data_IF_472788008795
#
_entry.id   IF_472788008795
#
_cell.length_a   1.000
_cell.length_b   1.000
_cell.length_c   1.000
_cell.angle_alpha   90.00
_cell.angle_beta   90.00
_cell.angle_gamma   90.00
#
_symmetry.space_group_name_H-M   'P 1'
#
loop_
_entity.id
_entity.type
_entity.pdbx_description
1 polymer ?
#
# COMPACT_ATOMS: atom_id res chain seq x y z
N UNK A 1 -3.32 35.08 -14.78
CA UNK A 1 -3.26 34.55 -13.51
C UNK A 1 -4.97 34.28 -13.04
N UNK A 2 -5.50 33.68 -13.15
CA UNK A 2 -6.80 32.85 -13.29
C UNK A 2 -7.01 31.68 -13.02
N UNK A 3 -6.48 30.49 -12.55
CA UNK A 3 -6.72 29.12 -12.75
C UNK A 3 -6.50 28.73 -10.74
N UNK A 4 -6.99 29.35 -10.14
CA UNK A 4 -6.95 28.88 -9.02
C UNK A 4 -8.82 28.96 -7.98
N UNK A 5 -9.49 29.29 -8.86
CA UNK A 5 -11.06 29.38 -8.05
C UNK A 5 -11.48 28.48 -8.77
N UNK A 6 -11.34 27.14 -9.53
CA UNK A 6 -12.44 26.68 -9.52
C UNK A 6 -12.28 24.92 -8.44
N UNK A 7 -11.11 25.26 -7.69
CA UNK A 7 -11.72 23.73 -6.68
C UNK A 7 -12.51 24.21 -5.53
N UNK A 8 -12.99 25.08 -5.20
CA UNK A 8 -13.81 25.63 -4.58
C UNK A 8 -15.30 25.54 -4.20
N UNK A 9 -15.80 24.99 -5.55
CA UNK A 9 -17.64 24.57 -5.15
C UNK A 9 -18.23 23.19 -5.89
N UNK A 10 -17.40 22.35 -5.17
CA UNK A 10 -17.76 20.88 -4.80
C UNK A 10 -18.01 20.20 -3.38
N UNK A 11 -18.14 21.36 -2.36
CA UNK A 11 -18.18 20.74 -1.05
C UNK A 11 -19.71 22.18 -0.25
N UNK A 12 -20.39 21.43 -0.94
CA UNK A 12 -21.52 21.80 -0.45
C UNK A 12 -23.39 21.57 -0.62
N UNK A 13 -23.90 20.17 -0.84
CA UNK A 13 -24.69 20.22 -0.53
C UNK A 13 -24.90 18.80 -0.85
N UNK A 14 -25.79 18.40 0.62
CA UNK A 14 -26.78 17.07 0.90
C UNK A 14 -25.50 16.05 1.37
N UNK A 15 -25.98 15.83 2.67
CA UNK A 15 -25.87 15.38 4.00
C UNK A 15 -27.62 14.87 3.80
N UNK A 16 -28.32 13.44 3.93
CA UNK A 16 -28.23 13.18 4.75
C UNK A 16 -27.73 11.42 5.09
N UNK A 17 -27.26 10.92 6.68
CA UNK A 17 -27.53 9.35 6.85
C UNK A 17 -27.22 8.45 6.14
N UNK A 18 -26.22 7.69 6.23
CA UNK A 18 -26.06 6.35 6.30
C UNK A 18 -24.91 5.56 6.01
N UNK A 19 -24.22 4.78 6.88
CA UNK A 19 -23.32 3.94 7.35
C UNK A 19 -22.67 3.31 5.75
N UNK A 20 -21.87 3.85 5.02
CA UNK A 20 -21.66 3.02 3.84
C UNK A 20 -20.17 3.26 3.51
N UNK A 21 -19.16 2.75 3.71
CA UNK A 21 -17.49 2.01 3.20
C UNK A 21 -17.63 3.02 1.93
N UNK A 22 -17.16 3.49 1.35
CA UNK A 22 -16.84 4.09 0.38
C UNK A 22 -15.34 3.59 -0.15
N UNK A 23 -15.27 2.25 -1.18
CA UNK A 23 -14.41 1.86 -1.98
C UNK A 23 -13.28 2.99 -2.70
N UNK A 24 -12.22 2.69 -3.06
CA UNK A 24 -10.91 3.74 -3.04
C UNK A 24 -11.36 3.77 -5.03
N UNK A 25 -12.65 4.45 -5.50
CA UNK A 25 -12.74 4.90 -6.72
C UNK A 25 -12.40 6.36 -6.91
N UNK A 26 -12.25 7.40 -5.99
CA UNK A 26 -12.53 8.29 -5.38
C UNK A 26 -10.86 9.13 -5.87
N UNK A 27 -9.97 8.45 -6.38
CA UNK A 27 -8.46 8.75 -6.64
C UNK A 27 -8.48 9.86 -8.50
N UNK A 28 -8.27 10.84 -8.83
CA UNK A 28 -8.30 10.99 -9.99
C UNK A 28 -7.16 10.66 -10.54
N UNK A 29 -7.74 10.16 -12.00
CA UNK A 29 -6.90 9.11 -12.75
C UNK A 29 -6.29 10.54 -13.64
N UNK A 30 -5.13 10.84 -13.66
CA UNK A 30 -5.24 12.20 -14.58
C UNK A 30 -3.81 11.25 -15.82
N UNK A 31 -4.71 11.83 -17.19
CA UNK A 31 -4.30 10.86 -18.19
C UNK A 31 -2.93 11.56 -18.21
N UNK A 32 -1.72 10.48 -18.91
CA UNK A 32 -0.54 10.45 -19.57
C UNK A 32 -0.54 10.35 -21.32
N UNK A 33 0.33 11.80 -22.06
CA UNK A 33 0.37 11.30 -22.74
C UNK A 33 1.33 9.86 -23.39
N UNK A 34 1.00 9.13 -24.51
CA UNK A 34 2.02 8.07 -24.84
C UNK A 34 2.89 8.59 -25.66
N UNK A 35 3.94 7.59 -25.94
CA UNK A 35 5.00 8.20 -26.59
C UNK A 35 4.80 7.04 -27.96
N UNK A 36 5.76 7.88 -29.32
CA UNK A 36 5.00 7.07 -30.48
C UNK A 36 6.35 5.88 -30.28
N UNK A 37 5.65 4.48 -31.59
CA UNK A 37 6.82 3.62 -31.42
C UNK A 37 7.49 4.02 -32.44
N UNK A 38 9.00 3.56 -32.05
CA UNK A 38 10.03 3.01 -32.55
C UNK A 38 10.66 1.52 -32.46
N UNK A 39 11.10 0.66 -33.59
CA UNK A 39 10.67 -0.45 -33.44
C UNK A 39 12.07 -1.09 -33.01
N UNK A 40 12.40 -2.30 -32.30
CA UNK A 40 13.54 -3.15 -31.68
C UNK A 40 12.58 -4.27 -31.99
N UNK A 41 13.10 -4.98 -32.81
CA UNK A 41 12.72 -6.42 -33.08
C UNK A 41 13.65 -7.46 -32.64
N UNK A 42 13.19 -7.96 -31.25
CA UNK A 42 13.31 -9.17 -30.75
C UNK A 42 12.53 -10.74 -30.74
N UNK A 43 12.59 -11.45 -31.58
CA UNK A 43 11.96 -12.53 -31.18
C UNK A 43 11.83 -13.18 -29.93
N UNK A 44 10.81 -13.47 -28.98
CA UNK A 44 10.50 -14.32 -27.54
C UNK A 44 11.50 -15.68 -27.91
N UNK A 45 11.94 -16.34 -26.76
CA UNK A 45 12.37 -17.72 -26.52
C UNK A 45 11.04 -18.59 -26.57
N UNK A 46 11.89 -19.53 -26.78
CA UNK A 46 10.45 -20.63 -26.77
C UNK A 46 10.14 -20.93 -25.79
N UNK A 47 8.77 -21.55 -25.69
CA UNK A 47 7.95 -22.01 -24.34
C UNK A 47 8.34 -23.04 -23.53
N UNK A 48 9.23 -23.14 -22.17
CA UNK A 48 9.42 -24.47 -21.66
C UNK A 48 8.59 -25.81 -22.01
N UNK A 49 9.50 -26.77 -22.48
CA UNK A 49 8.72 -27.64 -22.75
C UNK A 49 7.85 -28.27 -21.44
N UNK A 50 6.73 -29.31 -21.60
CA UNK A 50 5.86 -30.25 -20.98
C UNK A 50 6.70 -30.73 -19.58
N UNK A 51 8.14 -31.43 -20.43
CA UNK A 51 8.97 -31.61 -18.70
C UNK A 51 9.44 -31.20 -18.05
N UNK A 52 10.17 -29.76 -18.44
CA UNK A 52 10.42 -28.60 -17.78
C UNK A 52 9.37 -28.50 -16.96
N UNK A 53 8.09 -27.93 -16.81
CA UNK A 53 6.84 -27.66 -16.36
C UNK A 53 6.76 -28.58 -15.27
N UNK A 54 6.48 -30.19 -15.56
CA UNK A 54 6.54 -31.18 -14.81
C UNK A 54 7.31 -31.41 -14.03
N UNK A 55 8.81 -30.80 -13.96
CA UNK A 55 9.85 -30.97 -13.14
C UNK A 55 10.13 -30.15 -12.29
N UNK A 56 9.48 -28.76 -12.51
CA UNK A 56 9.27 -27.70 -12.14
C UNK A 56 8.22 -27.89 -10.69
N UNK A 57 6.88 -28.64 -11.36
CA UNK A 57 6.14 -28.63 -10.29
C UNK A 57 6.25 -29.79 -9.39
N UNK A 58 6.95 -31.14 -9.78
CA UNK A 58 7.51 -31.77 -8.80
C UNK A 58 8.29 -31.26 -7.93
N UNK A 59 9.11 -30.18 -7.49
CA UNK A 59 10.10 -29.60 -7.25
C UNK A 59 9.23 -28.83 -6.13
N UNK A 60 7.82 -28.15 -6.69
CA UNK A 60 7.30 -26.88 -5.81
C UNK A 60 6.80 -28.16 -4.53
N UNK A 61 5.84 -29.12 -5.03
CA UNK A 61 5.23 -30.67 -4.62
C UNK A 61 5.77 -31.09 -3.54
N UNK A 62 7.48 -31.12 -3.36
CA UNK A 62 8.14 -32.15 -2.60
C UNK A 62 9.10 -30.89 -1.55
N UNK A 63 8.16 -29.28 -1.29
CA UNK A 63 8.76 -28.48 -0.67
C UNK A 63 7.59 -28.45 0.82
N UNK A 64 8.32 -29.38 1.24
CA UNK A 64 7.45 -29.42 3.18
C UNK A 64 6.97 -27.59 3.18
N UNK A 65 5.57 -27.48 3.57
CA UNK A 65 4.77 -26.32 3.23
C UNK A 65 5.81 -25.92 5.01
N UNK A 66 7.17 -25.77 5.32
CA UNK A 66 7.63 -25.09 6.75
C UNK A 66 6.81 -24.64 7.66
N UNK A 67 6.46 -24.92 8.79
CA UNK A 67 5.61 -24.50 9.50
C UNK A 67 6.25 -23.23 9.92
N UNK A 68 5.49 -21.82 9.59
CA UNK A 68 5.92 -20.24 10.03
C UNK A 68 5.87 -20.41 11.24
N UNK A 69 7.55 -19.97 11.95
CA UNK A 69 8.14 -19.32 12.82
C UNK A 69 7.16 -19.15 14.04
N UNK A 70 7.18 -19.20 14.87
CA UNK A 70 6.62 -19.32 16.15
C UNK A 70 6.19 -17.69 16.66
N UNK A 71 5.38 -17.29 16.52
CA UNK A 71 4.06 -16.20 16.49
C UNK A 71 3.46 -16.98 17.91
N UNK A 72 3.47 -15.59 18.78
CA UNK A 72 3.66 -16.02 20.35
C UNK A 72 2.09 -15.73 20.80
N UNK A 73 0.72 -15.28 19.73
CA UNK A 73 -0.52 -14.95 19.89
C UNK A 73 -1.04 -15.40 18.40
N UNK A 74 -2.35 -16.47 18.52
CA UNK A 74 -2.81 -17.11 17.49
C UNK A 74 -3.22 -15.94 16.74
N UNK A 75 -3.73 -14.93 17.02
CA UNK A 75 -4.38 -13.66 16.21
C UNK A 75 -3.60 -12.89 15.50
N UNK A 76 -2.28 -12.79 16.07
CA UNK A 76 -1.27 -12.02 15.06
C UNK A 76 -0.46 -13.47 13.88
N UNK A 77 -0.60 -14.28 14.73
CA UNK A 77 -0.45 -15.48 13.65
C UNK A 77 -1.24 -14.99 12.19
N UNK A 78 -2.57 -15.96 12.84
CA UNK A 78 -3.57 -15.65 12.00
C UNK A 78 -3.69 -14.05 10.88
N UNK A 79 -3.65 -12.82 11.16
CA UNK A 79 -3.28 -11.84 10.76
C UNK A 79 -2.44 -11.70 9.56
N UNK A 80 -1.09 -12.30 10.06
CA UNK A 80 0.13 -12.27 8.77
C UNK A 80 -0.35 -12.95 8.44
N UNK A 81 -1.04 -14.65 8.43
CA UNK A 81 -1.44 -15.59 7.53
C UNK A 81 -2.26 -14.89 6.18
N UNK A 82 -3.26 -14.27 7.20
CA UNK A 82 -4.11 -13.57 6.22
C UNK A 82 -3.70 -12.23 5.35
N UNK A 83 -3.10 -11.16 5.72
CA UNK A 83 -1.60 -10.48 4.96
C UNK A 83 -1.58 -11.16 3.45
N UNK A 84 -0.28 -12.55 4.12
CA UNK A 84 0.21 -13.32 3.06
C UNK A 84 -0.61 -13.63 1.87
N UNK A 85 -1.76 -14.30 2.32
CA UNK A 85 -3.06 -14.51 1.40
C UNK A 85 -3.86 -13.54 0.94
N UNK A 86 -3.81 -12.33 1.21
CA UNK A 86 -4.23 -11.20 0.08
C UNK A 86 -2.94 -10.73 -0.17
N UNK A 87 -1.74 -10.90 -0.16
CA UNK A 87 -0.80 -10.35 -1.07
C UNK A 87 -0.67 -11.56 -2.60
N UNK A 88 -0.72 -12.54 -2.17
CA UNK A 88 -0.50 -13.46 -2.91
C UNK A 88 -1.73 -13.40 -3.94
N UNK A 89 -3.31 -13.04 -3.90
CA UNK A 89 -4.00 -13.00 -4.35
C UNK A 89 -4.35 -11.61 -5.06
N UNK A 90 -3.13 -10.74 -4.54
CA UNK A 90 -3.16 -9.28 -5.72
C UNK A 90 -2.38 -9.60 -7.18
N UNK A 91 -1.92 -10.89 -7.43
CA UNK A 91 -1.27 -11.77 -8.65
C UNK A 91 -2.78 -11.71 -9.53
N UNK A 92 -3.91 -12.09 -9.10
CA UNK A 92 -4.99 -12.65 -9.95
C UNK A 92 -6.23 -11.57 -10.25
N UNK A 93 -6.31 -11.45 -8.45
CA UNK A 93 -7.59 -10.85 -8.15
C UNK A 93 -7.20 -9.54 -6.70
N UNK A 94 -6.53 -8.70 -7.73
CA UNK A 94 -6.62 -7.61 -7.16
C UNK A 94 -7.61 -6.52 -6.81
N UNK A 95 -8.85 -6.48 -7.60
CA UNK A 95 -9.88 -5.94 -6.96
C UNK A 95 -10.81 -6.50 -5.52
N UNK A 96 -10.67 -7.90 -5.44
CA UNK A 96 -11.29 -8.43 -3.93
C UNK A 96 -9.83 -7.66 -3.32
N UNK A 97 -8.59 -7.99 -3.27
CA UNK A 97 -7.71 -8.36 -2.65
C UNK A 97 -7.05 -6.71 -1.80
N UNK A 98 -7.17 -6.36 -2.23
CA UNK A 98 -6.71 -4.92 -2.49
C UNK A 98 -7.65 -4.18 -1.18
N UNK A 99 -8.90 -4.04 -0.73
CA UNK A 99 -10.02 -3.25 -0.51
C UNK A 99 -9.65 -4.37 1.26
N UNK A 100 -9.32 -5.67 0.98
CA UNK A 100 -9.38 -6.59 2.04
C UNK A 100 -7.58 -6.01 3.07
N UNK A 101 -6.95 -5.48 2.11
CA UNK A 101 -5.31 -5.15 2.64
C UNK A 101 -5.24 -4.33 3.71
N UNK A 102 -6.62 -3.20 2.82
CA UNK A 102 -6.92 -1.83 3.83
C UNK A 102 -7.79 -1.94 4.75
N UNK A 103 -8.65 -2.77 5.05
CA UNK A 103 -9.73 -3.45 6.05
C UNK A 103 -8.19 -4.15 7.49
N UNK A 104 -7.66 -5.40 6.57
CA UNK A 104 -6.69 -5.65 7.88
C UNK A 104 -5.41 -4.87 8.15
N UNK A 105 -5.28 -3.90 7.26
CA UNK A 105 -4.31 -2.65 8.13
C UNK A 105 -5.11 -1.90 8.87
N UNK A 106 -6.04 -1.53 8.64
CA UNK A 106 -6.95 -0.23 9.58
C UNK A 106 -7.35 -0.91 10.65
N UNK A 107 -7.28 -2.04 10.81
CA UNK A 107 -7.51 -2.69 12.36
C UNK A 107 -6.46 -3.71 12.89
N UNK A 108 -5.19 -3.26 12.40
CA UNK A 108 -4.19 -4.47 12.87
C UNK A 108 -3.60 -4.16 14.58
N UNK A 109 -4.53 -2.79 15.04
CA UNK A 109 -3.73 -2.79 16.19
C UNK A 109 -5.79 -2.68 17.30
N UNK A 110 -6.58 -3.23 16.71
CA UNK A 110 -7.48 -3.54 17.18
C UNK A 110 -9.16 -2.34 17.40
N UNK A 111 -9.64 -2.70 17.21
CA UNK A 111 -10.84 -1.95 17.09
C UNK A 111 -10.95 -0.53 17.25
N UNK A 112 -10.84 -0.04 18.55
CA UNK A 112 -10.55 1.27 19.12
C UNK A 112 -9.46 2.26 18.44
N UNK A 113 -8.13 1.73 18.22
CA UNK A 113 -7.44 2.24 16.99
C UNK A 113 -7.97 2.77 15.58
N UNK A 114 -8.39 1.43 15.33
CA UNK A 114 -9.46 1.58 13.80
C UNK A 114 -10.11 2.43 14.19
N UNK A 115 -11.21 2.79 14.97
CA UNK A 115 -12.04 4.06 15.19
C UNK A 115 -11.45 5.10 15.45
N UNK A 116 -10.34 5.21 15.87
CA UNK A 116 -9.54 6.89 15.86
C UNK A 116 -8.98 7.10 14.44
N UNK A 117 -8.75 6.11 13.75
CA UNK A 117 -7.89 6.58 12.15
C UNK A 117 -9.49 6.61 11.54
N UNK A 118 -10.64 5.93 11.28
CA UNK A 118 -11.59 6.39 10.94
C UNK A 118 -11.87 7.82 11.54
N UNK A 119 -12.03 8.39 12.51
CA UNK A 119 -12.14 10.05 12.93
C UNK A 119 -10.99 10.29 12.42
N UNK A 120 -10.16 10.37 11.94
CA UNK A 120 -8.69 10.81 11.59
C UNK A 120 -9.09 11.28 10.11
N UNK A 121 -9.81 10.38 9.34
CA UNK A 121 -9.94 10.73 7.58
C UNK A 121 -11.21 11.44 7.28
N UNK A 122 -12.20 11.30 8.73
CA UNK A 122 -13.15 12.34 8.49
C UNK A 122 -12.36 14.41 8.81
N UNK A 123 -11.55 13.90 9.74
CA UNK A 123 -10.75 15.48 9.94
C UNK A 123 -10.26 15.93 9.18
N UNK A 124 -9.27 14.90 8.19
CA UNK A 124 -8.75 15.32 6.88
C UNK A 124 -9.75 15.64 5.53
N UNK A 125 -10.47 15.08 5.74
CA UNK A 125 -11.33 15.87 4.65
C UNK A 125 -11.90 17.42 4.88
N UNK A 126 -11.16 18.00 5.75
CA UNK A 126 -11.45 19.56 6.10
C UNK A 126 -10.36 20.14 6.32
N UNK A 127 -9.43 20.84 5.53
CA UNK A 127 -8.46 21.90 6.35
C UNK A 127 -8.55 22.47 7.45
N UNK A 128 -9.29 23.06 8.01
CA UNK A 128 -9.75 23.81 9.72
C UNK A 128 -9.77 22.20 10.95
N UNK A 129 -9.82 21.26 10.44
CA UNK A 129 -9.91 20.41 11.03
C UNK A 129 -8.49 19.37 11.41
N UNK A 130 -7.39 20.14 10.51
CA UNK A 130 -6.34 18.96 9.76
C UNK A 130 -5.38 19.30 11.45
N UNK A 131 -5.35 20.18 12.29
CA UNK A 131 -4.97 20.00 13.74
C UNK A 131 -5.24 18.93 14.35
N UNK A 132 -6.81 18.85 14.52
CA UNK A 132 -7.42 17.00 15.19
C UNK A 132 -6.88 15.84 14.53
N UNK A 133 -6.65 15.86 13.14
CA UNK A 133 -6.29 14.63 12.72
C UNK A 133 -4.78 14.48 13.18
N UNK A 134 -4.04 15.24 13.09
CA UNK A 134 -2.48 15.38 13.48
C UNK A 134 -2.89 15.13 15.01
N UNK A 135 -2.94 15.60 15.99
CA UNK A 135 -2.99 15.27 17.59
C UNK A 135 -3.44 13.78 17.42
N UNK A 136 -4.28 13.48 17.25
CA UNK A 136 -5.26 11.91 16.89
C UNK A 136 -3.78 10.60 16.20
N UNK A 137 -3.40 10.68 15.11
CA UNK A 137 -2.34 10.12 14.33
C UNK A 137 -0.97 10.69 15.06
N UNK A 138 -0.40 11.38 15.90
CA UNK A 138 0.48 11.42 16.73
C UNK A 138 0.60 10.46 17.80
N UNK A 139 -0.66 10.87 18.89
CA UNK A 139 -0.87 9.89 19.30
C UNK A 139 -1.01 8.36 19.15
N UNK A 140 -1.95 7.67 17.99
CA UNK A 140 -1.54 6.75 17.53
C UNK A 140 -0.38 6.01 17.00
N UNK A 141 0.42 6.75 16.52
CA UNK A 141 1.98 6.76 16.56
C UNK A 141 2.78 6.15 17.78
N UNK A 142 2.82 7.62 18.78
CA UNK A 142 3.56 7.26 20.09
C UNK A 142 2.88 5.79 20.65
N UNK A 143 1.52 5.44 20.70
CA UNK A 143 1.10 4.18 21.37
C UNK A 143 1.21 2.79 20.72
N UNK A 144 1.30 3.09 19.46
CA UNK A 144 1.57 2.06 18.72
C UNK A 144 3.24 2.20 17.54
N UNK A 145 4.17 2.02 17.76
CA UNK A 145 5.08 2.26 17.04
C UNK A 145 5.23 1.64 15.57
N UNK A 146 4.95 0.74 15.70
CA UNK A 146 4.82 -0.53 14.85
C UNK A 146 3.45 -0.06 14.29
N UNK A 147 2.39 0.47 14.07
CA UNK A 147 1.23 0.70 13.59
C UNK A 147 1.56 1.79 11.78
N UNK A 148 1.91 0.88 11.06
CA UNK A 148 1.82 1.64 9.67
C UNK A 148 1.27 2.09 8.95
N UNK A 149 -0.15 1.72 8.95
CA UNK A 149 -0.93 2.75 8.47
C UNK A 149 -1.29 3.70 9.09
N UNK A 150 -1.22 3.90 10.83
CA UNK A 150 -1.56 5.09 11.23
C UNK A 150 -0.55 6.12 11.00
N UNK A 151 0.89 5.89 9.96
CA UNK A 151 2.13 6.62 9.87
C UNK A 151 1.86 6.70 8.97
N UNK A 152 1.04 5.71 7.66
CA UNK A 152 0.84 6.26 6.41
C UNK A 152 -0.06 7.42 6.57
N UNK A 153 -1.15 7.55 7.16
CA UNK A 153 -2.35 8.27 7.48
C UNK A 153 -1.42 10.23 7.74
N UNK A 154 -0.49 9.92 8.85
CA UNK A 154 0.36 11.18 9.04
C UNK A 154 1.04 11.69 7.68
N UNK A 155 1.55 10.82 6.92
CA UNK A 155 2.63 10.96 5.93
C UNK A 155 1.55 11.82 4.62
N UNK A 156 -0.32 11.23 4.83
CA UNK A 156 -0.85 11.74 4.04
C UNK A 156 -1.01 13.27 4.51
N UNK A 157 -1.60 13.42 5.66
CA UNK A 157 -1.94 14.14 6.12
C UNK A 157 -0.96 15.72 5.89
N UNK A 158 0.23 14.66 6.03
CA UNK A 158 1.62 16.11 6.01
C UNK A 158 1.58 16.88 4.38
N UNK A 159 1.14 16.01 3.40
CA UNK A 159 1.16 15.78 2.16
C UNK A 159 -0.10 17.23 2.36
N UNK A 160 -1.27 16.89 2.91
CA UNK A 160 -2.04 17.86 2.48
C UNK A 160 -2.06 18.89 3.32
N UNK A 161 -0.99 19.03 4.30
CA UNK A 161 -1.14 20.39 4.91
C UNK A 161 0.52 20.87 4.13
N UNK A 162 0.73 20.40 2.75
CA UNK A 162 2.04 21.17 2.09
C UNK A 162 3.00 20.86 2.77
N UNK A 163 3.56 20.13 3.44
CA UNK A 163 4.64 19.30 4.15
C UNK A 163 5.24 18.41 3.68
N UNK A 164 5.44 18.37 2.31
CA UNK A 164 5.76 17.32 1.43
C UNK A 164 6.72 16.72 1.48
N UNK A 165 7.54 17.37 2.13
CA UNK A 165 9.36 16.81 2.32
C UNK A 165 8.90 15.85 3.53
N UNK A 166 8.55 16.16 4.88
CA UNK A 166 8.42 15.32 5.99
C UNK A 166 7.05 14.37 5.64
N UNK A 167 6.59 14.34 4.71
CA UNK A 167 5.50 13.18 4.78
C UNK A 167 6.57 12.19 3.70
N UNK A 168 7.04 12.71 2.64
CA UNK A 168 8.29 11.77 1.78
C UNK A 168 8.76 10.77 3.24
N UNK A 169 9.34 11.88 4.49
CA UNK A 169 10.15 11.02 4.93
C UNK A 169 9.62 10.01 6.20
N UNK A 170 8.07 10.33 6.18
CA UNK A 170 7.01 9.06 6.62
C UNK A 170 7.02 8.33 6.15
N UNK A 171 6.43 8.08 5.09
CA UNK A 171 6.25 7.57 4.00
C UNK A 171 7.22 6.22 4.07
N UNK A 172 8.67 6.57 3.55
CA UNK A 172 10.02 6.30 3.87
C UNK A 172 10.00 5.01 5.00
N UNK A 173 9.71 5.42 6.11
CA UNK A 173 9.67 5.15 7.63
C UNK A 173 8.69 3.54 7.56
N UNK A 174 7.39 4.03 6.78
CA UNK A 174 6.30 2.86 6.62
C UNK A 174 6.91 1.83 5.85
N UNK A 175 7.86 2.30 4.53
CA UNK A 175 8.38 1.41 3.44
C UNK A 175 9.23 0.79 4.04
N UNK A 176 10.06 1.12 5.43
CA UNK A 176 10.86 0.62 5.69
C UNK A 176 10.52 -0.63 6.52
N UNK A 177 9.35 -1.12 7.50
CA UNK A 177 8.76 -2.01 8.12
C UNK A 177 7.94 -2.48 7.36
N UNK A 178 7.39 -2.23 5.91
CA UNK A 178 6.13 -3.02 5.51
C UNK A 178 6.62 -2.39 3.67
N UNK A 179 7.83 -2.85 3.41
CA UNK A 179 7.98 -2.94 1.86
C UNK A 179 6.95 -2.39 0.74
N UNK A 180 6.12 -3.46 1.07
CA UNK A 180 4.63 -3.77 0.61
C UNK A 180 3.59 -3.11 0.55
N UNK A 181 3.52 -2.18 1.91
CA UNK A 181 2.08 -1.36 1.88
C UNK A 181 2.62 -0.13 0.58
N UNK A 182 0.89 -0.38 -0.08
CA UNK A 182 0.22 0.15 -1.17
C UNK A 182 -0.13 1.64 -1.46
N UNK A 183 -0.40 2.08 -0.48
CA UNK A 183 -0.59 3.19 0.04
C UNK A 183 0.95 4.28 0.06
N UNK A 184 1.67 3.75 0.85
CA UNK A 184 3.44 4.42 1.35
C UNK A 184 3.79 4.35 -0.39
N UNK A 185 3.97 3.44 -0.80
CA UNK A 185 4.40 3.24 -2.05
C UNK A 185 4.18 4.33 -3.19
N UNK A 186 2.79 4.70 -3.05
CA UNK A 186 2.27 5.71 -3.96
C UNK A 186 2.56 7.25 -3.36
N UNK A 187 2.29 7.32 -2.16
CA UNK A 187 2.22 8.44 -1.68
C UNK A 187 4.34 9.24 -1.86
N UNK A 188 4.72 8.25 -1.46
CA UNK A 188 6.20 8.51 -1.75
C UNK A 188 6.54 9.16 -2.75
N UNK A 189 6.14 8.38 -4.13
CA UNK A 189 6.35 8.61 -5.48
C UNK A 189 5.81 10.21 -5.64
N UNK A 190 4.48 10.15 -4.96
CA UNK A 190 3.23 11.38 -5.17
C UNK A 190 4.29 12.92 -4.32
N UNK A 191 4.87 12.38 -3.24
CA UNK A 191 5.94 13.39 -2.42
C UNK A 191 6.61 13.92 -3.00
N UNK A 192 7.73 12.87 -3.76
CA UNK A 192 8.82 13.49 -4.59
C UNK A 192 8.51 14.09 -6.15
N UNK A 193 7.50 13.59 -6.80
CA UNK A 193 7.05 14.26 -7.98
C UNK A 193 6.79 16.20 -7.55
N UNK A 194 5.80 16.04 -6.60
CA UNK A 194 5.83 17.15 -6.03
C UNK A 194 7.04 18.46 -5.26
N UNK A 195 7.89 17.62 -4.94
CA UNK A 195 9.04 18.36 -4.74
C UNK A 195 9.80 18.65 -6.15
N UNK A 196 9.46 17.78 -7.17
CA UNK A 196 10.41 17.77 -8.39
C UNK A 196 11.87 17.45 -8.41
N UNK A 197 11.98 16.28 -7.81
CA UNK A 197 12.82 15.03 -7.58
C UNK A 197 12.02 14.04 -8.71
N UNK A 198 12.35 14.32 -9.73
CA UNK A 198 11.54 13.28 -10.94
C UNK A 198 12.51 11.69 -10.85
N UNK A 199 14.01 11.79 -10.45
CA UNK A 199 15.07 10.42 -10.21
C UNK A 199 13.97 9.68 -8.97
N UNK A 200 14.01 10.20 -8.17
CA UNK A 200 13.57 9.63 -6.79
C UNK A 200 11.94 8.85 -7.25
N UNK A 201 11.04 10.15 -8.16
CA UNK A 201 10.16 9.51 -7.79
C UNK A 201 9.86 8.32 -8.76
N UNK A 202 10.29 8.18 -9.88
CA UNK A 202 10.44 7.05 -10.88
C UNK A 202 11.54 5.78 -10.54
N UNK A 203 12.18 5.64 -9.40
CA UNK A 203 12.83 5.36 -8.50
C UNK A 203 11.76 4.18 -7.48
N UNK A 204 10.85 5.13 -6.88
CA UNK A 204 9.59 4.30 -5.89
C UNK A 204 8.37 3.96 -7.36
N UNK A 205 8.26 4.74 -8.33
CA UNK A 205 6.94 4.13 -8.84
C UNK A 205 7.58 2.68 -9.50
N UNK A 206 8.70 2.25 -9.93
CA UNK A 206 9.21 0.96 -10.28
C UNK A 206 9.15 -0.13 -8.60
N UNK A 207 9.26 -0.01 -7.73
CA UNK A 207 8.56 -0.52 -6.56
C UNK A 207 7.42 -0.77 -6.43
N UNK A 208 6.53 0.08 -6.89
CA UNK A 208 4.97 0.03 -6.87
C UNK A 208 4.49 -1.69 -7.39
N UNK A 209 3.65 -2.10 -6.88
CA UNK A 209 2.74 -3.04 -7.65
C UNK A 209 2.70 -3.19 -9.17
N UNK A 210 3.09 -3.86 -10.04
CA UNK A 210 3.10 -3.47 -11.66
C UNK A 210 1.17 -3.64 -11.78
N UNK A 211 0.75 -2.64 -12.66
CA UNK A 211 -0.77 -2.18 -13.21
C UNK A 211 -1.20 -3.97 -13.80
N UNK A 212 -0.03 -4.26 -14.59
CA UNK A 212 -0.92 -5.70 -15.85
C UNK A 212 -0.56 -6.39 -14.72
N UNK A 213 -1.62 -7.61 -15.25
CA UNK A 213 -1.28 -8.85 -14.76
C UNK A 213 -0.51 -9.32 -15.72
N UNK A 214 0.28 -10.40 -14.71
CA UNK A 214 1.36 -10.77 -15.42
C UNK A 214 2.48 -11.69 -14.31
N UNK A 215 3.40 -12.19 -14.93
CA UNK A 215 4.74 -12.99 -14.33
C UNK A 215 5.37 -11.43 -13.97
N UNK A 216 5.48 -10.54 -13.87
CA UNK A 216 5.74 -9.30 -13.08
C UNK A 216 5.19 -9.41 -11.91
N UNK A 217 3.84 -9.22 -11.61
CA UNK A 217 3.11 -8.98 -10.66
C UNK A 217 2.96 -9.92 -9.79
N UNK A 218 2.81 -11.30 -10.43
CA UNK A 218 3.48 -12.69 -9.59
C UNK A 218 4.24 -12.45 -8.66
N UNK A 219 5.60 -12.52 -9.29
CA UNK A 219 7.08 -11.91 -8.82
C UNK A 219 7.09 -11.13 -7.41
N UNK A 220 6.52 -9.86 -7.91
CA UNK A 220 5.92 -8.63 -7.24
C UNK A 220 5.59 -8.95 -6.06
N UNK A 221 4.66 -10.15 -5.81
CA UNK A 221 4.01 -10.55 -4.89
C UNK A 221 4.43 -11.79 -3.77
N UNK A 222 5.34 -12.62 -4.57
CA UNK A 222 6.15 -13.90 -4.23
C UNK A 222 7.25 -13.54 -3.28
N UNK A 223 8.09 -12.07 -3.93
CA UNK A 223 9.31 -11.48 -3.40
C UNK A 223 8.79 -11.11 -1.95
N UNK A 224 7.93 -10.18 -1.87
CA UNK A 224 6.65 -8.95 -0.73
C UNK A 224 6.10 -10.24 0.25
N UNK A 225 5.74 -11.72 0.10
CA UNK A 225 5.35 -13.00 0.78
C UNK A 225 6.89 -12.91 1.42
N UNK A 226 7.47 -12.99 0.98
CA UNK A 226 9.15 -13.39 1.45
C UNK A 226 9.74 -12.25 2.39
N UNK A 227 9.37 -11.19 2.25
CA UNK A 227 9.65 -10.21 3.11
C UNK A 227 8.83 -10.60 4.15
N UNK A 228 7.65 -10.39 4.32
CA UNK A 228 6.56 -10.63 5.21
C UNK A 228 7.04 -11.81 6.38
N UNK A 229 7.52 -12.62 6.06
CA UNK A 229 8.14 -14.23 6.23
C UNK A 229 9.23 -13.73 7.30
N UNK A 230 10.59 -13.07 6.59
CA UNK A 230 11.46 -12.69 6.83
C UNK A 230 11.00 -11.81 8.00
N UNK A 231 10.33 -11.04 7.60
CA UNK A 231 9.88 -9.69 9.28
C UNK A 231 9.77 -10.08 10.38
N UNK A 232 8.82 -11.33 10.22
CA UNK A 232 8.10 -11.79 11.05
C UNK A 232 8.73 -12.85 11.75
N UNK A 233 9.98 -13.74 10.89
CA UNK A 233 10.59 -14.51 11.75
C UNK A 233 11.65 -14.07 12.83
N UNK A 234 12.49 -12.51 11.96
CA UNK A 234 13.26 -12.15 12.90
C UNK A 234 12.71 -11.51 14.36
N UNK A 235 11.58 -10.83 14.34
CA UNK A 235 11.19 -10.87 15.10
C UNK A 235 10.74 -11.69 16.27
N UNK A 236 10.80 -12.95 16.17
CA UNK A 236 10.44 -13.73 17.93
C UNK A 236 12.06 -14.28 18.31
N UNK A 237 13.13 -13.87 18.42
CA UNK A 237 14.51 -13.31 18.41
C UNK A 237 14.56 -12.16 19.34
N UNK A 238 13.33 -11.57 20.51
CA UNK A 238 13.74 -11.00 21.69
C UNK A 238 13.06 -11.97 22.71
#
# INVERSE_FOLDING_TARGET
MIKAAILASILASLLPLSLSFLPPSSFPQVPLPLPSKSSLSCSPPDPPDASTINSLNALISQTPSAPLPALRSSTKRHRVEQEIRLLQALADDPATAVPNLWTLWYSEKGAGAAAELAETDVHMSNPATYHKAEDTLRSLVDRYPDFCEARNRLATLLFLKGQVREAAGVAEQVLARKPWHLGALSGVALCYDRLGDTERAAMWRRKQIPERRGEERTEWCRRHVADIISYWDGSCEI
#
